data_IF_221508857522
#
_entry.id   IF_221508857522
#
_cell.length_a   1.000
_cell.length_b   1.000
_cell.length_c   1.000
_cell.angle_alpha   90.00
_cell.angle_beta   90.00
_cell.angle_gamma   90.00
#
_symmetry.space_group_name_H-M   'P 1'
#
loop_
_entity.id
_entity.type
_entity.pdbx_description
1 polymer ?
#
# COMPACT_ATOMS: atom_id res chain seq x y z
N UNK A 1 -11.17 38.54 3.31
CA UNK A 1 -12.28 38.51 4.31
C UNK A 1 -11.79 39.27 5.79
N UNK A 2 -12.26 40.27 6.05
CA UNK A 2 -11.63 40.78 7.20
C UNK A 2 -12.24 39.85 8.60
N UNK A 3 -11.44 39.09 9.05
CA UNK A 3 -11.31 38.13 10.54
C UNK A 3 -11.29 39.12 12.01
N UNK A 4 -11.12 40.67 11.75
CA UNK A 4 -11.22 41.41 13.47
C UNK A 4 -12.19 42.49 13.53
N UNK A 5 -13.14 42.05 12.85
CA UNK A 5 -14.57 42.65 13.09
C UNK A 5 -15.27 41.04 13.55
N UNK A 6 -16.54 41.48 14.71
CA UNK A 6 -17.08 40.03 15.15
C UNK A 6 -17.85 39.21 14.06
N UNK A 7 -18.30 40.26 12.88
CA UNK A 7 -19.38 39.75 11.76
C UNK A 7 -18.42 39.24 10.88
N UNK A 8 -17.20 39.25 10.49
CA UNK A 8 -16.41 38.46 9.80
C UNK A 8 -15.44 37.42 10.78
N UNK A 9 -15.36 37.30 11.84
CA UNK A 9 -15.14 35.97 12.63
C UNK A 9 -16.09 35.64 12.42
N UNK A 10 -17.46 35.30 12.85
CA UNK A 10 -18.45 34.41 12.83
C UNK A 10 -18.84 33.60 11.39
N UNK A 11 -18.31 35.22 10.08
CA UNK A 11 -18.38 34.00 8.78
C UNK A 11 -17.11 33.40 8.92
N UNK A 12 -16.16 33.29 9.20
CA UNK A 12 -15.22 32.61 8.90
C UNK A 12 -15.13 30.98 9.34
N UNK A 13 -15.93 31.22 11.00
CA UNK A 13 -16.09 30.00 11.56
C UNK A 13 -17.14 28.92 10.80
N UNK A 14 -17.95 30.06 10.04
CA UNK A 14 -19.15 29.43 9.22
C UNK A 14 -18.69 28.59 7.83
N UNK A 15 -17.79 29.44 7.51
CA UNK A 15 -17.54 28.74 6.49
C UNK A 15 -16.38 27.69 6.50
N UNK A 16 -15.31 27.76 7.59
CA UNK A 16 -14.61 26.56 8.51
C UNK A 16 -15.55 25.57 8.68
N UNK A 17 -16.41 25.48 9.77
CA UNK A 17 -17.48 24.54 9.73
C UNK A 17 -17.90 23.29 8.43
N UNK A 18 -18.80 24.66 7.34
CA UNK A 18 -18.99 24.02 5.92
C UNK A 18 -17.60 23.20 5.37
N UNK A 19 -16.57 23.73 5.42
CA UNK A 19 -15.46 23.09 4.60
C UNK A 19 -15.10 21.53 5.07
N UNK A 20 -15.44 21.85 6.50
CA UNK A 20 -15.13 20.62 7.38
C UNK A 20 -15.73 19.28 6.82
N UNK A 21 -17.41 19.80 6.15
CA UNK A 21 -18.36 19.14 6.72
C UNK A 21 -18.35 18.60 5.24
N UNK A 22 -17.97 19.49 4.42
CA UNK A 22 -17.65 18.98 2.85
C UNK A 22 -16.92 17.74 2.80
N UNK A 23 -15.29 17.91 3.29
CA UNK A 23 -14.00 17.49 3.55
C UNK A 23 -15.18 15.59 4.08
N UNK A 24 -15.70 15.43 4.78
CA UNK A 24 -16.32 14.32 5.60
C UNK A 24 -17.16 13.98 4.59
N UNK A 25 -18.20 14.32 4.14
CA UNK A 25 -19.14 14.06 2.90
C UNK A 25 -18.23 13.62 1.80
N UNK A 26 -17.24 13.98 0.92
CA UNK A 26 -16.10 13.49 0.22
C UNK A 26 -15.63 12.42 0.67
N UNK A 27 -14.75 12.64 1.86
CA UNK A 27 -14.77 10.92 2.56
C UNK A 27 -15.36 9.96 2.27
N UNK A 28 -16.72 9.98 3.02
CA UNK A 28 -17.89 9.16 3.24
C UNK A 28 -17.56 8.69 1.88
N UNK A 29 -18.45 9.05 0.52
CA UNK A 29 -18.42 8.87 -1.19
C UNK A 29 -17.14 7.76 -0.77
N UNK A 30 -15.70 8.19 -1.02
CA UNK A 30 -14.52 8.20 -1.50
C UNK A 30 -14.32 6.86 -1.06
N UNK A 31 -14.91 6.55 0.55
CA UNK A 31 -14.89 5.26 0.96
C UNK A 31 -15.89 4.18 0.89
N UNK A 32 -17.00 4.67 0.35
CA UNK A 32 -17.82 4.19 -0.42
C UNK A 32 -17.67 3.57 -1.66
N UNK A 33 -16.81 4.01 -2.57
CA UNK A 33 -16.71 3.49 -3.87
C UNK A 33 -15.07 3.01 -3.70
N UNK A 34 -14.45 2.31 -2.34
CA UNK A 34 -13.63 1.74 -2.74
C UNK A 34 -13.97 0.73 -2.13
N UNK A 35 -14.94 0.29 -1.34
CA UNK A 35 -15.66 -0.30 -0.93
C UNK A 35 -16.72 -1.22 -1.93
N UNK A 36 -17.18 -0.81 -3.04
CA UNK A 36 -17.60 -0.87 -4.36
C UNK A 36 -16.43 -1.62 -5.17
N UNK A 37 -15.35 -0.70 -5.15
CA UNK A 37 -14.16 -1.59 -5.95
C UNK A 37 -13.66 -2.74 -5.63
N UNK A 38 -13.60 -2.75 -4.18
CA UNK A 38 -12.72 -4.05 -3.67
C UNK A 38 -14.15 -5.22 -3.49
N UNK A 39 -15.75 -5.47 -3.32
CA UNK A 39 -16.23 -5.78 -3.66
C UNK A 39 -16.28 -6.20 -5.36
N UNK A 40 -15.69 -5.44 -5.98
CA UNK A 40 -15.56 -5.79 -7.75
C UNK A 40 -14.31 -6.47 -7.84
N UNK A 41 -13.55 -7.07 -6.96
CA UNK A 41 -11.83 -7.80 -7.25
C UNK A 41 -10.93 -6.47 -7.38
N UNK A 42 -10.98 -5.60 -7.46
CA UNK A 42 -10.21 -4.59 -7.60
C UNK A 42 -9.00 -4.77 -6.45
N UNK A 43 -8.21 -4.95 -6.41
CA UNK A 43 -6.59 -4.67 -4.99
C UNK A 43 -6.13 -3.54 -5.50
N UNK A 44 -6.60 -2.43 -4.50
CA UNK A 44 -5.79 -0.89 -4.55
C UNK A 44 -4.26 -1.28 -3.73
N UNK A 45 -3.89 0.18 -4.21
CA UNK A 45 -2.27 -0.33 -3.90
C UNK A 45 -0.92 -0.03 -4.42
N UNK A 46 0.09 -0.09 -4.07
CA UNK A 46 1.02 -0.46 -4.79
C UNK A 46 1.01 -1.74 -5.48
N UNK A 47 1.38 -2.12 -6.64
CA UNK A 47 1.74 -3.45 -7.20
C UNK A 47 2.61 -4.24 -6.54
N UNK A 48 2.94 -5.62 -6.49
CA UNK A 48 3.99 -6.73 -6.36
C UNK A 48 5.57 -5.85 -6.93
N UNK A 49 6.30 -6.25 -6.54
CA UNK A 49 7.60 -5.31 -7.56
C UNK A 49 7.90 -6.74 -8.11
N UNK A 50 7.92 -7.43 -7.93
CA UNK A 50 8.42 -8.93 -8.02
C UNK A 50 7.52 -9.89 -8.81
N UNK A 51 7.01 -10.53 -10.23
CA UNK A 51 6.32 -10.79 -10.39
C UNK A 51 5.80 -12.27 -9.88
N UNK A 52 5.35 -12.84 -9.96
CA UNK A 52 4.26 -14.76 -9.08
C UNK A 52 5.58 -15.83 -9.89
N UNK A 53 5.81 -15.36 -11.38
CA UNK A 53 6.86 -16.42 -11.46
C UNK A 53 8.05 -16.70 -11.55
N UNK A 54 8.86 -15.14 -11.45
CA UNK A 54 9.91 -14.74 -11.01
C UNK A 54 9.69 -15.35 -9.34
N UNK A 55 8.68 -14.68 -8.80
CA UNK A 55 8.86 -15.78 -6.86
C UNK A 55 8.96 -16.74 -6.93
N UNK A 56 8.29 -17.86 -7.78
CA UNK A 56 8.26 -19.53 -7.75
C UNK A 56 9.90 -19.96 -8.03
N UNK A 57 10.57 -19.05 -9.30
CA UNK A 57 11.88 -19.26 -9.29
C UNK A 57 12.91 -18.98 -8.54
N UNK A 58 12.89 -17.96 -8.04
CA UNK A 58 13.03 -17.45 -6.44
C UNK A 58 13.19 -18.31 -5.19
N UNK A 59 11.92 -18.99 -4.94
CA UNK A 59 11.77 -19.85 -4.17
C UNK A 59 12.42 -21.01 -4.16
N UNK A 60 12.12 -21.54 -5.53
CA UNK A 60 13.29 -22.85 -6.31
C UNK A 60 14.31 -22.82 -5.86
N UNK A 61 15.44 -21.68 -6.35
CA UNK A 61 16.08 -21.60 -6.28
C UNK A 61 16.64 -21.64 -4.60
N UNK A 62 16.24 -20.77 -3.66
CA UNK A 62 16.50 -20.84 -2.18
C UNK A 62 16.50 -21.90 -1.48
N UNK A 63 15.39 -23.12 -2.13
CA UNK A 63 15.19 -24.30 -1.48
C UNK A 63 15.79 -25.03 -1.66
N UNK A 64 16.65 -25.11 -2.82
CA UNK A 64 17.94 -25.77 -3.38
C UNK A 64 19.28 -25.11 -2.96
N UNK A 65 19.21 -24.51 -2.45
CA UNK A 65 20.24 -24.02 -1.14
C UNK A 65 21.37 -22.48 -1.80
N UNK A 66 20.67 -22.23 -2.68
CA UNK A 66 20.97 -20.79 -3.46
C UNK A 66 21.28 -20.02 -1.89
N UNK A 67 22.07 -19.22 -2.30
CA UNK A 67 22.28 -17.80 -1.47
C UNK A 67 21.33 -16.49 -1.71
N UNK A 68 20.24 -16.20 -0.59
CA UNK A 68 19.50 -14.90 -0.85
C UNK A 68 20.40 -13.80 -1.72
N UNK A 69 21.85 -13.80 -1.23
CA UNK A 69 23.14 -12.82 -2.22
C UNK A 69 22.96 -12.71 -3.54
N UNK A 70 22.76 -14.44 -4.02
CA UNK A 70 23.17 -15.03 -5.30
C UNK A 70 21.88 -14.37 -6.44
N UNK A 71 20.67 -14.99 -5.59
CA UNK A 71 19.03 -14.71 -6.00
C UNK A 71 19.20 -13.25 -6.25
N UNK A 72 19.69 -12.18 -5.29
CA UNK A 72 19.52 -10.74 -5.26
C UNK A 72 20.00 -10.27 -6.43
N UNK A 73 21.06 -10.96 -6.88
CA UNK A 73 21.92 -10.38 -8.07
C UNK A 73 21.30 -11.19 -9.32
N UNK A 74 21.16 -12.08 -9.24
CA UNK A 74 20.71 -13.10 -10.65
C UNK A 74 19.20 -12.37 -11.15
N UNK A 75 18.55 -11.99 -10.02
CA UNK A 75 17.04 -11.35 -10.43
C UNK A 75 16.98 -9.92 -10.70
N UNK A 76 18.28 -9.47 -10.02
CA UNK A 76 18.18 -8.06 -10.17
C UNK A 76 17.10 -7.57 -9.23
N UNK A 77 16.72 -8.16 -8.03
CA UNK A 77 16.21 -7.82 -7.10
C UNK A 77 16.65 -7.38 -5.54
N UNK A 78 16.74 -5.80 -5.51
CA UNK A 78 16.99 -5.22 -3.85
C UNK A 78 16.88 -6.29 -2.51
N UNK A 79 17.80 -6.46 -2.15
CA UNK A 79 17.80 -7.45 -0.73
C UNK A 79 16.10 -6.92 -0.20
N UNK A 80 16.23 -5.39 0.41
CA UNK A 80 14.82 -5.21 1.10
C UNK A 80 13.85 -5.92 0.18
N UNK A 81 13.55 -5.27 -0.71
CA UNK A 81 12.22 -6.54 -1.59
C UNK A 81 12.46 -7.77 -1.78
N UNK A 82 13.44 -8.45 -1.54
CA UNK A 82 13.12 -9.87 -1.71
C UNK A 82 12.72 -10.01 -0.23
N UNK A 83 13.65 -9.59 1.04
CA UNK A 83 13.06 -10.09 2.46
C UNK A 83 11.87 -10.03 2.75
N UNK A 84 11.34 -8.09 2.22
CA UNK A 84 10.21 -8.29 2.60
C UNK A 84 8.92 -9.04 1.54
N UNK A 85 9.52 -9.47 0.00
CA UNK A 85 8.55 -10.63 -0.09
C UNK A 85 8.54 -11.86 0.01
N UNK A 86 9.65 -12.22 0.79
CA UNK A 86 10.02 -13.56 1.45
C UNK A 86 8.94 -14.09 2.32
N UNK A 87 8.78 -12.36 3.40
CA UNK A 87 7.63 -12.52 4.86
C UNK A 87 6.31 -12.38 4.62
N UNK A 88 6.01 -11.89 3.39
CA UNK A 88 4.62 -11.38 2.81
C UNK A 88 4.08 -12.90 2.11
N UNK A 89 4.98 -13.72 1.87
CA UNK A 89 4.60 -15.05 1.42
C UNK A 89 4.94 -16.44 1.85
N UNK A 90 5.21 -15.74 3.93
CA UNK A 90 5.17 -16.55 4.51
C UNK A 90 6.68 -17.78 4.43
N UNK A 91 7.57 -17.42 3.39
CA UNK A 91 8.49 -18.65 3.35
C UNK A 91 9.30 -18.53 4.41
N UNK A 92 9.37 -19.76 5.26
CA UNK A 92 10.15 -20.33 6.42
C UNK A 92 11.64 -20.33 6.28
N UNK A 93 12.45 -20.51 5.38
CA UNK A 93 13.39 -21.39 4.81
C UNK A 93 13.38 -22.79 4.13
N UNK A 94 14.44 -23.01 4.35
CA UNK A 94 14.62 -24.58 2.83
C UNK A 94 13.55 -25.44 3.89
N UNK A 95 13.05 -26.09 3.62
CA UNK A 95 12.40 -27.48 3.88
C UNK A 95 13.60 -28.76 4.42
N UNK A 96 13.98 -28.55 5.47
CA UNK A 96 15.25 -29.52 5.83
C UNK A 96 14.41 -31.03 5.77
N UNK A 97 15.11 -32.04 5.08
CA UNK A 97 14.91 -33.33 4.48
C UNK A 97 15.29 -33.88 6.16
#
# INVERSE_FOLDING_TARGET
>A
MDTSTPHGELLFSLFGALAQYERALTRERVMAGLVAARRRGRRGGRPPSIDAETIEQITAALDAGASKASVCRSFKVPRSTLIGTLDRIGWTGPVKA
#
